data_IF_474239410183
#
_entry.id   IF_474239410183
#
_cell.length_a   1.000
_cell.length_b   1.000
_cell.length_c   1.000
_cell.angle_alpha   90.00
_cell.angle_beta   90.00
_cell.angle_gamma   90.00
#
_symmetry.space_group_name_H-M   'P 1'
#
loop_
_entity.id
_entity.type
_entity.pdbx_description
1 polymer ?
#
# COMPACT_ATOMS: atom_id res chain seq x y z
N UNK A 1 -15.70 -13.92 16.73
CA UNK A 1 -16.15 -12.43 16.32
C UNK A 1 -15.12 -11.72 16.00
N UNK A 2 -13.91 -11.95 16.81
CA UNK A 2 -12.64 -11.05 16.43
C UNK A 2 -12.27 -10.91 15.23
N UNK A 3 -12.02 -12.16 14.46
CA UNK A 3 -11.76 -12.41 12.88
C UNK A 3 -12.64 -11.84 11.91
N UNK A 4 -13.83 -10.98 12.37
CA UNK A 4 -14.55 -10.79 11.01
C UNK A 4 -14.46 -8.89 11.25
N UNK A 5 -14.21 -8.67 12.58
CA UNK A 5 -14.23 -7.47 12.84
C UNK A 5 -12.84 -6.97 12.20
N UNK A 6 -11.64 -7.50 11.86
CA UNK A 6 -10.68 -7.59 11.62
C UNK A 6 -10.30 -7.27 10.14
N UNK A 7 -10.86 -8.12 9.07
CA UNK A 7 -11.28 -8.29 7.56
C UNK A 7 -11.89 -7.17 7.48
N UNK A 8 -13.40 -6.88 8.13
CA UNK A 8 -13.89 -5.64 7.53
C UNK A 8 -12.91 -4.24 7.77
N UNK A 9 -12.37 -4.26 8.88
CA UNK A 9 -11.44 -3.19 9.17
C UNK A 9 -10.49 -2.92 8.24
N UNK A 10 -9.69 -4.16 7.58
CA UNK A 10 -8.57 -4.19 6.69
C UNK A 10 -9.31 -3.72 4.94
N UNK A 11 -10.22 -4.43 4.76
CA UNK A 11 -11.09 -4.29 3.84
C UNK A 11 -11.78 -2.82 3.39
N UNK A 12 -12.11 -2.27 4.49
CA UNK A 12 -12.29 -0.57 4.63
C UNK A 12 -11.10 0.10 4.51
N UNK A 13 -9.92 -0.08 4.95
CA UNK A 13 -8.77 0.72 4.80
C UNK A 13 -8.19 0.47 3.09
N UNK A 14 -8.46 -0.76 2.22
CA UNK A 14 -8.34 -1.19 1.10
C UNK A 14 -9.07 -0.26 0.53
N UNK A 15 -10.40 0.30 0.73
CA UNK A 15 -11.80 0.56 -0.15
C UNK A 15 -11.50 2.70 0.00
N UNK A 16 -10.68 2.81 0.83
CA UNK A 16 -9.92 3.95 1.48
C UNK A 16 -8.77 4.25 0.87
N UNK A 17 -7.83 3.44 0.47
CA UNK A 17 -6.66 3.62 -0.15
C UNK A 17 -6.89 3.41 -1.55
N UNK A 18 -7.93 3.42 -2.16
CA UNK A 18 -8.62 3.21 -3.75
C UNK A 18 -8.98 4.39 -4.12
N UNK A 19 -10.18 4.97 -3.10
CA UNK A 19 -10.31 6.42 -3.50
C UNK A 19 -9.62 7.28 -3.52
N UNK A 20 -8.62 7.30 -2.57
CA UNK A 20 -7.43 8.15 -2.54
C UNK A 20 -6.66 8.25 -3.56
N UNK A 21 -6.19 6.78 -4.25
CA UNK A 21 -5.29 6.98 -5.12
C UNK A 21 -6.53 7.43 -6.44
N UNK A 22 -7.29 7.47 -6.27
CA UNK A 22 -8.03 7.83 -7.95
C UNK A 22 -8.06 9.39 -7.57
N UNK A 23 -8.05 10.18 -6.24
CA UNK A 23 -8.65 11.37 -5.86
C UNK A 23 -7.16 11.70 -6.77
N UNK A 24 -6.06 11.47 -6.23
CA UNK A 24 -4.64 12.02 -6.63
C UNK A 24 -4.57 11.69 -8.30
N UNK A 25 -5.26 10.43 -8.60
CA UNK A 25 -4.81 10.47 -10.23
C UNK A 25 -5.60 11.62 -10.89
N UNK A 26 -6.72 11.22 -10.32
CA UNK A 26 -7.57 12.47 -11.17
C UNK A 26 -6.87 14.21 -11.05
N UNK A 27 -6.46 14.65 -10.00
CA UNK A 27 -6.16 15.68 -9.98
C UNK A 27 -4.63 15.76 -10.74
N UNK A 28 -3.27 14.60 -10.40
CA UNK A 28 -2.49 15.22 -11.15
C UNK A 28 -2.62 15.02 -12.52
N UNK A 29 -3.16 13.89 -13.04
CA UNK A 29 -3.73 13.93 -14.48
C UNK A 29 -4.39 14.90 -15.01
N UNK A 30 -5.41 15.88 -14.34
CA UNK A 30 -5.66 17.62 -14.98
C UNK A 30 -4.51 18.25 -14.42
N UNK A 31 -3.63 18.35 -13.72
CA UNK A 31 -2.05 19.17 -13.98
C UNK A 31 -1.16 18.85 -14.96
N UNK A 32 -1.26 17.70 -15.46
CA UNK A 32 -0.29 17.53 -16.18
C UNK A 32 -0.78 17.88 -17.75
N UNK A 33 -2.32 17.44 -17.92
CA UNK A 33 -3.00 17.82 -18.97
C UNK A 33 -3.05 19.14 -19.01
N UNK A 34 -2.94 20.04 -18.41
CA UNK A 34 -2.88 21.71 -18.00
C UNK A 34 -1.22 22.22 -18.61
N UNK A 35 -0.49 21.43 -18.37
CA UNK A 35 1.20 21.46 -18.45
C UNK A 35 1.19 21.36 -20.49
N UNK A 36 0.63 20.44 -20.48
CA UNK A 36 0.72 19.88 -22.00
C UNK A 36 0.28 20.84 -23.08
N UNK A 37 -1.32 21.66 -22.64
CA UNK A 37 -1.98 22.08 -23.57
C UNK A 37 -1.84 23.60 -23.75
N UNK A 38 -1.17 24.15 -21.99
CA UNK A 38 -1.34 25.63 -22.36
C UNK A 38 0.34 25.86 -22.18
N UNK A 39 1.38 25.39 -21.55
CA UNK A 39 2.35 26.04 -22.20
C UNK A 39 3.26 24.63 -23.39
N UNK A 40 2.55 23.59 -23.94
CA UNK A 40 3.53 23.21 -24.75
C UNK A 40 4.75 22.15 -24.59
N UNK A 41 4.99 22.21 -22.74
CA UNK A 41 6.23 21.59 -22.19
C UNK A 41 5.42 20.25 -21.34
N UNK A 42 6.44 19.42 -21.20
CA UNK A 42 6.53 17.64 -20.76
C UNK A 42 6.12 18.67 -18.83
N UNK A 43 5.20 17.77 -18.31
CA UNK A 43 4.60 17.68 -17.14
C UNK A 43 5.55 17.56 -16.18
N UNK A 44 5.89 18.17 -14.75
CA UNK A 44 7.25 18.20 -13.94
C UNK A 44 7.33 16.44 -13.88
N UNK A 45 7.95 16.38 -13.33
CA UNK A 45 8.68 14.34 -13.17
C UNK A 45 7.66 14.23 -11.61
N UNK A 46 7.48 15.06 -10.60
CA UNK A 46 7.34 14.95 -9.33
C UNK A 46 5.36 14.85 -9.68
N UNK A 47 4.76 15.19 -10.38
CA UNK A 47 3.15 14.98 -10.84
C UNK A 47 2.84 13.74 -11.53
N UNK A 48 3.78 13.51 -12.74
CA UNK A 48 3.98 12.04 -13.21
C UNK A 48 4.25 10.91 -12.38
N UNK A 49 4.86 11.22 -11.71
CA UNK A 49 5.70 10.16 -10.50
C UNK A 49 3.91 9.89 -9.37
N UNK A 50 2.95 10.81 -8.97
CA UNK A 50 2.28 10.41 -8.38
C UNK A 50 1.20 9.90 -9.06
N UNK A 51 1.15 10.05 -10.36
CA UNK A 51 0.59 9.62 -11.77
C UNK A 51 0.77 8.01 -11.42
N UNK A 52 2.01 7.61 -11.39
CA UNK A 52 2.48 6.50 -11.61
C UNK A 52 2.17 5.81 -10.38
N UNK A 53 2.33 6.29 -9.03
CA UNK A 53 2.21 5.68 -7.42
C UNK A 53 0.55 5.47 -7.90
N UNK A 54 -0.26 6.56 -8.20
CA UNK A 54 -1.65 6.24 -8.18
C UNK A 54 -2.24 4.89 -9.32
N UNK A 55 -1.67 4.93 -10.59
CA UNK A 55 -1.93 3.28 -10.99
C UNK A 55 -1.42 1.81 -10.35
N UNK A 56 -0.05 2.18 -9.82
CA UNK A 56 0.68 1.43 -9.08
C UNK A 56 -0.09 0.61 -8.04
N UNK A 57 -0.84 1.61 -6.83
CA UNK A 57 -1.82 1.58 -6.38
C UNK A 57 -2.91 0.75 -6.32
N UNK A 58 -3.63 0.81 -7.56
CA UNK A 58 -4.47 0.30 -8.38
C UNK A 58 -3.96 -1.42 -8.53
N UNK A 59 -3.26 -1.41 -9.08
CA UNK A 59 -2.40 -2.46 -9.40
C UNK A 59 -1.94 -3.67 -7.97
N UNK A 60 -1.46 -2.60 -7.08
CA UNK A 60 -0.96 -3.30 -5.78
C UNK A 60 -1.73 -3.60 -5.14
N UNK A 61 -3.69 -3.11 -5.01
CA UNK A 61 -4.70 -3.29 -4.34
C UNK A 61 -5.42 -4.77 -4.66
N UNK A 62 -5.13 -4.12 -6.39
CA UNK A 62 -5.67 -5.86 -6.97
C UNK A 62 -5.40 -6.91 -6.35
N UNK A 63 -3.64 -6.80 -6.45
CA UNK A 63 -3.30 -8.11 -5.82
C UNK A 63 -3.59 -8.29 -4.27
N UNK A 64 -3.75 -7.09 -3.47
CA UNK A 64 -3.80 -7.16 -2.40
C UNK A 64 -5.08 -8.01 -1.46
N UNK A 65 -6.02 -8.04 -2.61
CA UNK A 65 -7.50 -8.09 -2.53
C UNK A 65 -7.65 -9.69 -3.01
N UNK A 66 -7.08 -10.19 -4.54
CA UNK A 66 -7.16 -11.15 -4.99
C UNK A 66 -6.87 -12.25 -4.03
N UNK A 67 -5.43 -12.19 -3.60
CA UNK A 67 -4.25 -13.30 -3.14
C UNK A 67 -5.43 -13.55 -1.86
N UNK A 68 -5.56 -12.40 -0.92
CA UNK A 68 -6.43 -13.64 0.31
C UNK A 68 -7.31 -13.97 -0.04
N UNK A 69 -7.88 -13.60 -0.87
CA UNK A 69 -9.61 -13.94 -1.10
C UNK A 69 -9.52 -15.49 -1.97
N UNK A 70 -8.55 -15.54 -3.06
CA UNK A 70 -8.28 -16.92 -3.75
C UNK A 70 -7.17 -17.58 -3.40
N UNK A 71 -6.37 -17.72 -3.05
CA UNK A 71 -5.08 -18.44 -2.44
C UNK A 71 -4.70 -18.01 -1.25
N UNK A 72 -5.64 -18.02 -0.28
CA UNK A 72 -5.82 -18.45 1.41
C UNK A 72 -4.59 -19.47 1.61
N UNK A 73 -4.99 -20.94 0.94
CA UNK A 73 -4.50 -22.06 1.26
C UNK A 73 -3.14 -22.64 0.71
N UNK A 74 -2.54 -21.58 -0.45
CA UNK A 74 -1.56 -21.86 -0.88
C UNK A 74 0.01 -21.15 -0.83
N UNK A 75 0.82 -21.57 -1.08
CA UNK A 75 2.19 -21.50 -0.93
C UNK A 75 2.74 -20.07 -1.22
N UNK A 76 1.56 -19.46 -2.50
CA UNK A 76 1.82 -18.25 -2.78
C UNK A 76 1.42 -16.77 -1.58
N UNK A 77 0.30 -17.34 -0.72
CA UNK A 77 0.97 -16.69 0.49
C UNK A 77 1.80 -16.13 1.27
N UNK A 78 2.80 -16.03 0.83
CA UNK A 78 4.50 -15.62 1.29
C UNK A 78 4.24 -14.11 1.80
N UNK A 79 3.56 -14.24 3.64
CA UNK A 79 3.49 -13.30 4.28
C UNK A 79 4.67 -11.67 3.74
N UNK A 80 5.73 -12.16 3.08
CA UNK A 80 6.86 -11.20 2.88
C UNK A 80 6.49 -10.83 1.43
N UNK A 81 5.97 -11.15 0.36
CA UNK A 81 5.25 -10.35 -0.29
C UNK A 81 4.47 -9.88 -0.23
N UNK A 82 3.11 -9.80 0.67
CA UNK A 82 2.25 -9.10 1.00
C UNK A 82 3.04 -7.61 1.38
N UNK A 83 3.94 -8.13 2.76
CA UNK A 83 4.54 -6.90 3.51
C UNK A 83 5.34 -6.00 2.42
N UNK A 84 6.13 -6.60 1.33
CA UNK A 84 6.74 -6.27 0.39
C UNK A 84 6.16 -5.25 -0.67
N UNK A 85 4.74 -5.50 -1.10
CA UNK A 85 3.72 -4.50 -1.92
C UNK A 85 4.03 -3.82 -0.65
N UNK A 86 2.81 -3.65 0.17
CA UNK A 86 2.51 -2.61 1.18
C UNK A 86 3.80 -1.75 1.62
N UNK A 87 4.85 -2.26 1.74
CA UNK A 87 6.26 -1.36 2.45
C UNK A 87 6.67 -0.75 1.18
N UNK A 88 6.57 -0.93 -0.11
CA UNK A 88 7.15 -0.49 -1.25
C UNK A 88 5.89 0.54 -1.88
N UNK A 89 4.76 0.32 -1.59
CA UNK A 89 3.99 1.04 -2.24
C UNK A 89 3.69 2.52 -1.13
N UNK A 90 4.06 1.99 0.31
CA UNK A 90 4.07 3.33 1.38
C UNK A 90 5.48 4.19 1.04
N UNK A 91 6.23 3.48 0.53
CA UNK A 91 7.52 4.09 0.08
C UNK A 91 7.40 5.16 -1.33
N UNK A 92 6.15 4.82 -1.97
CA UNK A 92 6.15 5.11 -3.39
C UNK A 92 5.53 6.38 -2.65
N UNK A 93 4.26 6.20 -2.02
CA UNK A 93 3.08 7.29 -1.70
C UNK A 93 4.39 8.40 -0.89
N UNK A 94 5.41 8.22 0.41
CA UNK A 94 6.06 8.62 0.91
C UNK A 94 7.18 9.44 -0.28
N UNK A 95 8.18 9.10 -1.34
CA UNK A 95 8.68 9.90 -1.80
C UNK A 95 7.62 11.02 -2.94
N UNK A 96 6.56 9.94 -3.53
CA UNK A 96 6.38 11.07 -3.84
C UNK A 96 5.36 12.57 -3.38
N UNK A 97 4.70 12.28 -2.10
CA UNK A 97 4.01 13.35 -1.62
C UNK A 97 5.11 14.76 -1.02
N UNK A 98 6.16 14.12 -0.69
CA UNK A 98 7.32 14.60 -0.45
C UNK A 98 7.81 15.67 -1.42
N UNK A 99 8.40 14.99 -2.61
CA UNK A 99 8.54 15.51 -3.85
C UNK A 99 7.81 16.70 -4.46
N UNK A 100 6.37 16.70 -4.31
CA UNK A 100 5.58 17.33 -4.93
C UNK A 100 5.31 18.05 -3.63
N UNK A 101 5.44 18.34 -2.83
CA UNK A 101 5.67 19.54 -1.55
C UNK A 101 6.75 20.43 -1.99
N UNK A 102 7.91 19.99 -1.72
CA UNK A 102 9.12 20.57 -2.52
C UNK A 102 8.72 21.21 -3.39
N UNK A 103 8.73 20.57 -4.53
CA UNK A 103 8.39 21.42 -5.58
C UNK A 103 7.28 22.17 -5.82
N UNK A 104 6.26 22.41 -5.29
CA UNK A 104 5.35 23.42 -4.60
C UNK A 104 6.08 25.04 -3.57
N UNK A 105 6.40 24.06 -2.60
CA UNK A 105 7.35 24.85 -1.78
C UNK A 105 8.28 25.52 -2.28
N UNK A 106 9.28 25.64 -3.48
CA UNK A 106 10.11 26.77 -3.98
C UNK A 106 9.35 27.97 -5.10
N UNK A 107 8.08 27.74 -5.52
CA UNK A 107 7.65 28.44 -6.68
C UNK A 107 6.31 28.80 -5.91
N UNK A 108 6.08 30.43 -6.80
CA UNK A 108 4.87 31.05 -6.61
C UNK A 108 4.13 30.59 -7.05
N UNK A 109 2.75 29.63 -6.55
CA UNK A 109 1.73 28.67 -7.18
C UNK A 109 0.41 28.90 -7.08
N UNK A 110 -0.19 29.36 -7.63
CA UNK A 110 -1.60 30.07 -8.04
C UNK A 110 -2.68 29.50 -9.09
N UNK A 111 -3.92 29.59 -8.58
CA UNK A 111 -5.07 29.35 -9.43
C UNK A 111 -5.33 27.67 -9.07
N UNK A 112 -6.22 27.17 -10.04
CA UNK A 112 -6.83 26.20 -9.67
C UNK A 112 -5.98 25.03 -9.87
N UNK A 113 -5.40 25.00 -10.75
CA UNK A 113 -4.10 23.91 -11.27
C UNK A 113 -2.97 23.80 -10.27
N UNK A 114 -2.86 24.78 -9.03
CA UNK A 114 -2.04 25.11 -8.19
C UNK A 114 -3.06 24.31 -7.17
N UNK A 115 -4.26 24.74 -6.71
CA UNK A 115 -4.81 24.45 -5.84
C UNK A 115 -5.37 22.58 -6.00
N UNK A 116 -5.19 22.13 -7.51
CA UNK A 116 -5.05 20.74 -7.75
C UNK A 116 -3.95 19.67 -7.11
N UNK A 117 -2.59 20.54 -7.56
CA UNK A 117 -1.83 19.93 -7.04
C UNK A 117 -1.48 20.04 -6.09
N UNK A 118 -2.04 21.04 -5.10
CA UNK A 118 -1.76 20.85 -3.56
C UNK A 118 -2.65 19.82 -2.57
N UNK A 119 -3.46 19.76 -2.99
CA UNK A 119 -4.67 19.01 -2.87
C UNK A 119 -4.16 17.36 -3.24
N UNK A 120 -3.58 17.26 -4.47
CA UNK A 120 -2.68 16.22 -5.18
C UNK A 120 -1.49 15.37 -3.53
N UNK A 121 -0.69 16.15 -3.35
CA UNK A 121 0.31 16.51 -2.50
C UNK A 121 -0.55 15.84 -1.04
N UNK A 122 -1.38 16.39 -0.48
CA UNK A 122 -2.22 16.18 0.65
C UNK A 122 -2.76 15.37 0.84
N UNK A 123 -3.80 14.84 -0.33
CA UNK A 123 -4.15 13.21 -0.23
C UNK A 123 -3.00 12.08 -0.52
N UNK A 124 -1.41 12.81 -1.09
CA UNK A 124 -1.22 11.35 -1.16
C UNK A 124 0.22 11.61 -0.09
N UNK A 125 -0.28 12.33 0.91
CA UNK A 125 0.50 12.05 2.89
C UNK A 125 -0.68 11.42 3.32
N UNK A 126 -1.90 11.59 2.75
CA UNK A 126 -3.14 11.01 3.45
C UNK A 126 -2.65 9.23 3.02
N UNK A 127 -2.56 8.86 1.68
CA UNK A 127 -2.26 7.73 0.87
C UNK A 127 -0.98 7.07 2.00
N UNK A 128 0.04 8.03 1.63
CA UNK A 128 1.32 7.41 2.51
C UNK A 128 0.83 6.90 4.31
N UNK A 129 0.21 7.53 5.36
CA UNK A 129 -0.22 7.29 6.13
C UNK A 129 -1.19 6.24 6.37
N UNK A 130 -2.13 5.80 5.29
CA UNK A 130 -2.90 4.30 5.33
C UNK A 130 -1.80 3.07 5.11
N UNK A 131 -1.01 3.69 3.55
CA UNK A 131 -0.10 2.86 4.12
C UNK A 131 0.98 2.04 4.46
N UNK A 132 1.46 3.04 5.92
CA UNK A 132 2.21 2.98 6.66
C UNK A 132 1.43 2.49 8.05
N UNK A 133 0.66 2.24 8.23
CA UNK A 133 -0.23 1.94 9.33
C UNK A 133 -0.39 0.40 8.68
N UNK A 134 -1.05 -0.21 7.51
CA UNK A 134 -1.01 -1.39 6.99
C UNK A 134 0.21 -1.46 6.48
N UNK A 135 1.55 -1.37 6.21
CA UNK A 135 2.66 -1.29 6.52
C UNK A 135 3.36 -2.39 8.07
N UNK A 136 2.70 -1.45 8.93
CA UNK A 136 2.79 -1.88 10.15
C UNK A 136 2.55 -2.70 10.97
N UNK A 137 1.06 -2.77 10.69
CA UNK A 137 -0.05 -4.28 10.60
C UNK A 137 0.27 -5.87 10.28
N UNK A 138 1.03 -5.55 8.99
CA UNK A 138 1.70 -6.28 8.20
C UNK A 138 3.39 -6.98 9.28
N UNK A 139 3.73 -5.83 9.14
CA UNK A 139 5.10 -6.22 10.07
C UNK A 139 5.00 -7.19 11.62
N UNK A 140 3.71 -6.56 12.04
CA UNK A 140 3.62 -7.04 13.78
C UNK A 140 3.41 -8.45 13.12
N UNK A 141 2.26 -8.82 12.39
CA UNK A 141 1.72 -9.87 11.82
C UNK A 141 2.82 -11.00 11.43
N UNK A 142 3.91 -10.75 10.85
CA UNK A 142 5.28 -11.52 10.39
C UNK A 142 6.00 -11.95 11.42
N UNK A 143 5.64 -10.87 12.01
CA UNK A 143 6.88 -10.68 13.69
C UNK A 143 6.04 -11.87 14.61
N UNK A 144 4.80 -11.35 14.88
CA UNK A 144 4.14 -12.08 15.93
C UNK A 144 4.13 -13.88 15.38
N UNK A 145 3.90 -14.13 13.91
CA UNK A 145 4.07 -15.41 13.43
C UNK A 145 5.70 -16.20 13.34
N UNK A 146 6.34 -15.56 13.99
CA UNK A 146 8.15 -15.63 14.21
C UNK A 146 8.17 -16.14 15.63
N UNK A 147 7.22 -15.25 16.73
CA UNK A 147 7.81 -15.81 17.71
C UNK A 147 6.73 -16.96 18.66
N UNK A 148 6.03 -17.85 17.52
CA UNK A 148 5.37 -18.88 18.15
C UNK A 148 6.52 -19.81 17.81
N UNK A 149 7.23 -20.62 18.98
CA UNK A 149 8.27 -21.47 19.01
C UNK A 149 7.36 -22.58 18.12
N UNK A 150 8.19 -23.75 17.19
CA UNK A 150 7.99 -24.58 17.10
C UNK A 150 7.36 -25.27 18.09
N UNK A 151 6.29 -26.06 18.54
CA UNK A 151 6.06 -26.81 19.30
C UNK A 151 6.58 -27.78 19.23
N UNK A 152 7.34 -28.21 19.63
CA UNK A 152 8.63 -29.10 19.98
C UNK A 152 7.74 -30.22 19.68
N UNK A 153 7.81 -31.20 18.72
CA UNK A 153 7.75 -32.58 17.90
C UNK A 153 8.91 -33.22 18.55
N UNK A 154 9.53 -33.01 20.12
CA UNK A 154 10.05 -34.62 20.81
C UNK A 154 8.67 -35.30 20.30
N UNK A 155 9.35 -35.91 19.31
CA UNK A 155 8.86 -37.33 19.19
C UNK A 155 8.51 -38.06 20.79
N UNK A 156 7.73 -38.33 21.14
CA UNK A 156 7.65 -38.96 22.59
C UNK A 156 8.27 -40.28 22.82
N UNK A 157 9.76 -40.31 22.85
CA UNK A 157 10.50 -41.24 23.04
C UNK A 157 9.79 -42.58 23.67
N UNK A 158 8.96 -42.33 23.99
CA UNK A 158 7.88 -43.33 25.48
C UNK A 158 6.53 -44.11 24.30
N UNK A 159 6.66 -43.94 23.03
CA UNK A 159 5.84 -44.82 21.73
C UNK A 159 6.13 -45.99 22.22
N UNK A 160 6.04 -46.66 23.59
CA UNK A 160 6.46 -48.32 24.22
C UNK A 160 5.59 -49.22 22.55
N UNK A 161 6.64 -49.49 22.11
CA UNK A 161 6.68 -50.99 20.63
C UNK A 161 6.04 -52.32 22.19
N UNK A 162 4.62 -51.99 21.96
CA UNK A 162 3.76 -53.03 22.22
C UNK A 162 4.35 -54.39 21.05
N UNK A 163 5.19 -55.50 21.54
CA UNK A 163 5.25 -56.37 21.51
C UNK A 163 4.52 -57.16 21.43
N UNK A 164 4.20 -57.77 19.85
CA UNK A 164 3.20 -58.69 19.27
C UNK A 164 3.72 -60.01 20.45
N UNK A 165 2.40 -60.32 20.93
CA UNK A 165 2.30 -62.01 21.55
C UNK A 165 0.84 -62.55 21.15
#
# INVERSE_FOLDING_TARGET
MVDFASRTVVLALRIVQFIFAIIVLGLEAYVAHWWNNWHHVSSPSQINFLIFCSIWTLLALAYLIVVPWRFADTVAAHKFAILGAEALTMLFWFAGFVALAVFLSGRVCFGQVCNCAKAGAAFGAFEWLLFAITTAMAVMHVLRTRDRPAHNNKADPNVNVAEGV
#
